data_IF_105097609388
#
_entry.id   IF_105097609388
#
_cell.length_a   1.000
_cell.length_b   1.000
_cell.length_c   1.000
_cell.angle_alpha   90.00
_cell.angle_beta   90.00
_cell.angle_gamma   90.00
#
_symmetry.space_group_name_H-M   'P 1'
#
loop_
_entity.id
_entity.type
_entity.pdbx_description
1 polymer ?
#
# COMPACT_ATOMS: atom_id res chain seq x y z
N UNK A 1 1.36 -24.40 10.33
CA UNK A 1 0.60 -23.30 10.75
C UNK A 1 -1.23 -23.57 10.26
N UNK A 2 -2.34 -23.39 10.59
CA UNK A 2 -3.42 -23.92 10.89
C UNK A 2 -4.29 -23.18 9.88
N UNK A 3 -4.71 -23.36 8.58
CA UNK A 3 -5.66 -22.63 7.74
C UNK A 3 -6.69 -21.86 8.67
N UNK A 4 -6.91 -20.82 8.26
CA UNK A 4 -8.41 -20.11 8.98
C UNK A 4 -9.27 -20.70 8.72
N UNK A 5 -10.40 -21.69 9.22
CA UNK A 5 -11.83 -22.27 8.85
C UNK A 5 -12.63 -21.27 8.11
N UNK A 6 -12.88 -21.69 6.88
CA UNK A 6 -13.64 -20.59 5.68
C UNK A 6 -14.96 -21.79 5.82
N UNK A 7 -15.86 -20.44 5.90
CA UNK A 7 -17.35 -20.54 5.85
C UNK A 7 -17.71 -21.00 4.61
N UNK A 8 -18.47 -21.80 3.92
CA UNK A 8 -19.04 -21.75 2.95
C UNK A 8 -19.96 -20.43 2.64
N UNK A 9 -20.12 -20.02 1.34
CA UNK A 9 -21.38 -18.67 1.31
C UNK A 9 -22.39 -19.26 1.92
N UNK A 10 -23.09 -20.81 1.66
CA UNK A 10 -24.56 -20.93 1.78
C UNK A 10 -24.66 -21.52 3.35
N UNK A 11 -23.66 -21.79 3.98
CA UNK A 11 -23.59 -21.48 5.86
C UNK A 11 -23.66 -19.92 5.93
N UNK A 12 -22.52 -19.27 5.75
CA UNK A 12 -22.55 -17.65 5.88
C UNK A 12 -23.82 -16.75 5.73
N UNK A 13 -24.60 -17.15 4.42
CA UNK A 13 -25.88 -16.73 4.26
C UNK A 13 -27.20 -16.93 5.19
N UNK A 14 -26.90 -18.29 5.87
CA UNK A 14 -28.25 -19.22 6.55
C UNK A 14 -27.58 -17.93 8.70
N UNK A 15 -26.53 -17.85 8.75
CA UNK A 15 -26.07 -17.66 9.79
C UNK A 15 -25.60 -15.79 9.93
N UNK A 16 -26.17 -14.93 9.20
CA UNK A 16 -25.35 -13.50 8.76
C UNK A 16 -25.76 -12.61 9.40
N UNK A 17 -27.33 -12.81 10.39
CA UNK A 17 -27.32 -11.96 11.40
C UNK A 17 -26.86 -12.78 12.49
N UNK A 18 -26.00 -13.68 12.80
CA UNK A 18 -25.68 -14.10 14.10
C UNK A 18 -24.57 -13.67 14.12
N UNK A 19 -23.49 -13.89 12.89
CA UNK A 19 -22.14 -13.77 12.70
C UNK A 19 -21.39 -12.36 12.81
N UNK A 20 -22.72 -11.16 12.35
CA UNK A 20 -22.68 -9.53 11.84
C UNK A 20 -22.58 -9.45 14.08
N UNK A 21 -23.67 -9.84 14.49
CA UNK A 21 -23.50 -9.44 15.96
C UNK A 21 -22.64 -10.31 16.73
N UNK A 22 -21.73 -11.04 16.02
CA UNK A 22 -20.85 -11.96 16.88
C UNK A 22 -19.39 -11.37 16.52
N UNK A 23 -18.97 -10.27 15.27
CA UNK A 23 -17.79 -10.10 14.82
C UNK A 23 -18.27 -8.47 15.45
N UNK A 24 -19.67 -7.77 15.74
CA UNK A 24 -19.64 -6.59 16.25
C UNK A 24 -18.85 -6.61 18.01
N UNK A 25 -19.74 -7.94 18.72
CA UNK A 25 -19.40 -8.24 20.30
C UNK A 25 -17.93 -8.64 20.24
N UNK A 26 -16.85 -9.11 19.35
CA UNK A 26 -15.75 -9.35 19.83
C UNK A 26 -14.80 -8.79 18.97
N UNK A 27 -14.06 -7.54 18.40
CA UNK A 27 -13.30 -6.72 18.04
C UNK A 27 -11.84 -7.64 17.36
N UNK A 28 -11.81 -8.30 17.87
CA UNK A 28 -10.81 -9.55 17.23
C UNK A 28 -11.11 -10.39 16.21
N UNK A 29 -12.40 -11.00 16.37
CA UNK A 29 -12.49 -12.22 15.40
C UNK A 29 -12.98 -11.41 14.05
N UNK A 30 -12.57 -12.21 13.54
CA UNK A 30 -12.89 -12.62 11.53
C UNK A 30 -13.30 -14.41 10.91
N UNK A 31 -14.75 -13.73 10.38
CA UNK A 31 -15.22 -14.75 10.09
C UNK A 31 -14.82 -14.86 8.44
N UNK A 32 -14.23 -15.92 7.78
CA UNK A 32 -13.32 -16.39 6.71
C UNK A 32 -14.52 -16.95 5.56
N UNK A 33 -14.88 -16.42 4.52
CA UNK A 33 -16.17 -16.67 3.42
C UNK A 33 -15.87 -17.05 2.19
N UNK A 34 -16.25 -18.32 1.54
CA UNK A 34 -15.64 -18.72 0.67
C UNK A 34 -15.76 -20.58 0.36
N UNK A 35 -15.05 -21.01 -0.70
CA UNK A 35 -14.64 -22.06 -0.83
C UNK A 35 -13.60 -22.92 0.27
N UNK A 36 -13.83 -24.14 0.41
CA UNK A 36 -12.43 -25.08 1.44
C UNK A 36 -11.31 -24.49 1.09
N UNK A 37 -10.78 -24.02 2.13
CA UNK A 37 -9.47 -23.25 1.75
C UNK A 37 -9.16 -22.67 1.21
N UNK A 38 -9.76 -21.64 0.59
CA UNK A 38 -9.90 -20.86 -0.30
C UNK A 38 -10.99 -19.25 0.32
N UNK A 39 -10.51 -18.48 1.05
CA UNK A 39 -11.62 -17.30 1.40
C UNK A 39 -11.49 -16.68 0.06
N UNK A 40 -12.81 -15.91 -0.07
CA UNK A 40 -13.16 -15.11 -0.95
C UNK A 40 -13.63 -13.68 -0.77
N UNK A 41 -14.12 -13.75 0.66
CA UNK A 41 -14.58 -12.44 1.79
C UNK A 41 -13.90 -12.42 3.19
N UNK A 42 -13.84 -11.52 3.98
CA UNK A 42 -14.54 -11.69 4.95
C UNK A 42 -15.08 -10.76 5.79
N UNK A 43 -15.51 -11.39 6.70
CA UNK A 43 -16.45 -10.43 7.68
C UNK A 43 -15.92 -9.92 9.41
N UNK A 44 -15.75 -9.01 9.66
CA UNK A 44 -14.97 -8.28 10.95
C UNK A 44 -15.81 -7.01 11.24
N UNK A 45 -15.95 -6.91 12.47
CA UNK A 45 -16.28 -5.94 12.85
C UNK A 45 -15.69 -4.73 12.93
N UNK A 46 -16.67 -3.04 12.57
CA UNK A 46 -16.05 -1.74 12.45
C UNK A 46 -15.07 -1.36 13.29
N UNK A 47 -15.09 -2.18 14.67
CA UNK A 47 -14.05 -1.78 15.53
C UNK A 47 -12.58 -2.39 15.93
N UNK A 48 -12.84 -3.87 14.85
CA UNK A 48 -12.05 -4.51 14.62
C UNK A 48 -11.08 -3.69 13.22
N UNK A 49 -11.76 -2.78 12.78
CA UNK A 49 -10.68 -1.87 11.87
C UNK A 49 -9.78 -0.96 12.88
N UNK A 50 -8.73 -0.40 12.49
CA UNK A 50 -7.55 -0.25 13.53
C UNK A 50 -8.18 1.23 13.64
N UNK A 51 -8.27 1.61 14.72
CA UNK A 51 -8.67 3.35 15.23
C UNK A 51 -7.24 4.12 14.39
N UNK A 52 -8.44 5.41 13.71
CA UNK A 52 -7.63 6.34 12.45
C UNK A 52 -6.26 6.02 12.74
N UNK A 53 -6.36 6.76 14.46
CA UNK A 53 -4.90 7.32 14.87
C UNK A 53 -3.85 6.01 14.98
N UNK A 54 -4.40 5.23 15.14
CA UNK A 54 -2.95 4.08 15.55
C UNK A 54 -2.27 3.30 13.90
N UNK A 55 -3.67 3.22 12.59
CA UNK A 55 -3.31 3.22 11.56
C UNK A 55 -2.50 4.34 11.09
N UNK A 56 -2.70 5.21 11.25
CA UNK A 56 -2.28 6.85 10.55
C UNK A 56 -0.39 6.17 11.33
N UNK A 57 -0.12 6.33 12.79
CA UNK A 57 0.72 5.79 13.20
C UNK A 57 1.72 4.83 12.88
N UNK A 58 1.01 3.13 12.73
CA UNK A 58 1.73 2.71 12.29
C UNK A 58 2.01 3.20 10.73
N UNK A 59 1.30 3.23 9.58
CA UNK A 59 1.86 3.67 8.14
C UNK A 59 3.03 4.52 8.24
N UNK A 60 2.97 5.69 8.59
CA UNK A 60 4.00 6.89 9.34
C UNK A 60 5.06 6.31 9.88
N UNK A 61 5.09 5.86 10.71
CA UNK A 61 5.85 4.50 11.17
C UNK A 61 7.20 3.75 10.41
N UNK A 62 5.98 3.12 9.68
CA UNK A 62 6.47 2.13 8.64
C UNK A 62 7.11 2.62 7.44
N UNK A 63 6.17 3.73 6.72
CA UNK A 63 6.92 4.39 5.71
C UNK A 63 8.41 5.27 6.16
N UNK A 64 8.32 5.61 6.87
CA UNK A 64 9.62 6.20 7.77
C UNK A 64 11.09 5.02 7.52
N UNK A 65 10.21 3.70 8.48
CA UNK A 65 11.42 2.31 8.15
C UNK A 65 12.06 2.29 6.73
N UNK A 66 10.93 2.06 5.78
CA UNK A 66 11.05 1.50 4.98
C UNK A 66 12.21 3.10 3.91
N UNK A 67 11.85 4.56 4.05
CA UNK A 67 12.50 5.26 3.86
C UNK A 67 14.30 4.68 3.97
N UNK A 68 14.14 4.72 5.30
CA UNK A 68 15.55 4.60 6.10
C UNK A 68 16.50 3.02 6.02
N UNK A 69 15.66 2.29 5.82
CA UNK A 69 16.00 0.83 6.19
C UNK A 69 15.74 0.05 4.90
N UNK A 70 14.96 0.02 4.42
CA UNK A 70 14.58 -1.11 3.00
C UNK A 70 16.09 -0.53 1.91
N UNK A 71 16.28 -1.73 1.64
CA UNK A 71 17.40 -1.34 0.22
C UNK A 71 17.04 -1.59 -0.53
N UNK A 72 17.27 -0.44 -1.40
CA UNK A 72 16.78 0.29 -2.99
C UNK A 72 18.39 -0.24 -3.82
N UNK A 73 17.82 -0.15 -5.02
CA UNK A 73 18.82 -0.43 -5.96
C UNK A 73 18.95 1.26 -6.51
N UNK A 74 20.37 0.87 -7.23
CA UNK A 74 20.99 1.88 -8.32
C UNK A 74 21.06 2.02 -9.19
N UNK A 75 21.70 2.71 -10.17
CA UNK A 75 22.43 1.71 -11.32
C UNK A 75 23.54 3.16 -11.19
N UNK A 76 24.45 2.97 -12.60
CA UNK A 76 25.75 3.85 -12.46
C UNK A 76 25.67 4.93 -12.09
N UNK A 77 24.69 5.42 -12.94
CA UNK A 77 24.38 6.94 -12.87
C UNK A 77 23.39 7.57 -11.74
N UNK A 78 23.73 6.37 -10.51
CA UNK A 78 22.58 7.43 -9.55
C UNK A 78 21.48 7.49 -9.52
N UNK A 79 20.49 6.68 -10.32
CA UNK A 79 19.18 6.64 -10.67
C UNK A 79 18.80 5.45 -10.33
N UNK A 80 17.54 5.67 -9.62
CA UNK A 80 16.53 5.21 -8.63
C UNK A 80 16.24 3.51 -9.71
N UNK A 81 16.90 2.47 -9.41
CA UNK A 81 16.28 1.42 -10.06
C UNK A 81 15.13 0.49 -9.88
N UNK A 82 14.95 0.11 -8.35
CA UNK A 82 14.26 -0.27 -7.42
C UNK A 82 13.53 0.29 -6.22
N UNK A 83 12.43 0.68 -6.30
CA UNK A 83 11.91 1.28 -4.53
C UNK A 83 12.17 0.10 -3.46
N UNK A 84 11.39 -1.03 -4.22
CA UNK A 84 11.78 -1.60 -2.94
C UNK A 84 10.39 -2.29 -2.83
N UNK A 85 10.18 -3.85 -2.66
CA UNK A 85 9.06 -4.70 -2.66
C UNK A 85 7.78 -4.40 -1.93
N UNK A 86 8.67 -3.95 -0.82
CA UNK A 86 7.36 -3.68 0.90
C UNK A 86 7.06 -2.38 0.14
N UNK A 87 7.30 -1.40 0.00
CA UNK A 87 7.42 0.10 -0.30
C UNK A 87 6.18 -0.02 -1.37
N UNK A 88 5.95 -1.07 -2.38
CA UNK A 88 5.32 -1.36 -3.41
C UNK A 88 3.95 -2.34 -2.86
N UNK A 89 4.25 -2.95 -1.93
CA UNK A 89 2.99 -3.87 -1.75
C UNK A 89 1.95 -3.16 -0.71
N UNK A 90 2.68 -1.91 0.25
CA UNK A 90 2.13 -1.53 1.18
C UNK A 90 0.97 0.05 0.15
N UNK A 91 2.01 -0.09 -0.96
CA UNK A 91 1.22 1.47 -1.62
C UNK A 91 0.40 1.01 -2.74
N UNK A 92 0.50 -0.07 -3.21
CA UNK A 92 -0.88 -0.60 -3.71
C UNK A 92 -2.06 -1.18 -2.92
N UNK A 93 -1.60 -1.87 -1.87
CA UNK A 93 -2.67 -1.79 -0.71
C UNK A 93 -3.82 -0.23 -0.44
N UNK A 94 -2.52 0.96 -0.03
CA UNK A 94 -3.26 1.66 0.26
C UNK A 94 -4.37 2.31 -1.45
N UNK A 95 -3.46 2.51 -2.34
CA UNK A 95 -4.19 2.24 -3.65
C UNK A 95 -5.48 2.29 -3.76
N UNK A 96 -6.19 0.62 -3.49
CA UNK A 96 -6.91 0.16 -3.65
C UNK A 96 -7.85 0.39 -2.53
N UNK A 97 -7.57 1.18 -1.49
CA UNK A 97 -8.60 1.13 -0.73
C UNK A 97 -9.13 2.85 -0.51
N UNK A 98 -7.25 3.93 -0.24
CA UNK A 98 -7.33 4.96 -0.26
C UNK A 98 -6.88 6.05 -1.53
N UNK A 99 -7.22 6.38 -2.51
CA UNK A 99 -6.44 6.92 -3.54
C UNK A 99 -5.51 8.38 -3.34
N UNK A 100 -6.09 8.78 -1.92
CA UNK A 100 -5.92 10.47 -2.06
C UNK A 100 -4.58 10.36 -0.41
N UNK A 101 -4.78 9.20 0.03
CA UNK A 101 -3.95 8.85 0.79
C UNK A 101 -2.76 8.07 0.55
N UNK A 102 -2.98 7.26 -0.93
CA UNK A 102 -1.88 7.06 -1.41
C UNK A 102 -0.95 7.98 -1.76
N UNK A 103 -1.70 9.52 -2.68
CA UNK A 103 -0.89 10.17 -2.90
C UNK A 103 -0.30 10.41 -1.90
N UNK A 104 -0.78 10.81 -0.83
CA UNK A 104 -0.43 11.89 0.77
C UNK A 104 1.22 10.86 0.81
N UNK A 105 1.17 9.12 0.86
CA UNK A 105 2.43 8.57 1.38
C UNK A 105 3.45 8.33 0.09
N UNK A 106 2.63 8.42 -0.56
CA UNK A 106 3.84 8.50 -2.17
C UNK A 106 5.08 10.13 -1.74
N UNK A 107 4.31 11.18 -1.72
CA UNK A 107 4.45 12.18 -1.54
C UNK A 107 5.60 12.47 -0.58
N UNK A 108 5.48 11.46 0.80
CA UNK A 108 6.34 11.42 1.95
C UNK A 108 7.46 10.53 2.07
N UNK A 109 7.21 9.34 1.34
CA UNK A 109 8.32 8.94 0.73
C UNK A 109 9.28 9.81 -0.37
N UNK A 110 9.05 10.20 -1.22
CA UNK A 110 9.46 10.77 -2.30
C UNK A 110 10.26 11.98 -1.46
N UNK A 111 9.61 12.71 -0.51
CA UNK A 111 10.12 13.47 0.46
C UNK A 111 11.44 13.16 1.01
N UNK A 112 10.99 11.86 1.78
CA UNK A 112 12.11 10.72 2.76
C UNK A 112 13.08 10.71 1.96
N UNK A 113 13.18 9.67 1.38
CA UNK A 113 14.68 9.44 0.52
C UNK A 113 15.59 11.08 -0.49
N UNK A 114 14.64 11.57 -0.81
CA UNK A 114 15.64 13.28 -1.29
C UNK A 114 16.15 13.93 0.19
N UNK A 115 15.43 13.83 1.57
CA UNK A 115 16.50 14.30 2.50
C UNK A 115 17.66 13.44 3.11
N UNK A 116 17.92 11.69 2.34
CA UNK A 116 18.78 11.04 2.93
C UNK A 116 20.22 11.75 2.02
N UNK A 117 21.06 11.61 3.17
CA UNK A 117 22.63 11.99 2.17
C UNK A 117 23.27 10.92 1.10
N UNK A 118 22.82 9.63 1.68
CA UNK A 118 23.60 7.86 1.64
C UNK A 118 22.54 7.84 0.31
N UNK A 119 21.79 8.46 -0.05
CA UNK A 119 20.93 7.92 -1.47
C UNK A 119 21.63 9.22 -2.43
N UNK A 120 21.34 7.99 -3.82
CA UNK A 120 21.76 9.00 -5.36
C UNK A 120 20.25 9.95 -5.25
N UNK A 121 20.56 10.97 -5.92
CA UNK A 121 20.13 11.95 -6.37
C UNK A 121 18.42 11.48 -6.74
N UNK A 122 17.41 11.43 -6.00
CA UNK A 122 16.19 11.40 -7.05
C UNK A 122 15.69 13.04 -7.10
N UNK A 123 15.97 12.77 -8.34
CA UNK A 123 16.19 14.16 -9.25
C UNK A 123 14.36 14.50 -9.78
N UNK A 124 13.49 13.57 -10.20
CA UNK A 124 12.66 13.61 -10.47
C UNK A 124 11.36 13.00 -9.81
N UNK A 125 10.25 13.03 -10.16
CA UNK A 125 8.57 12.60 -9.84
C UNK A 125 9.61 11.25 -10.87
N UNK A 126 9.61 10.82 -12.22
CA UNK A 126 9.80 9.94 -12.75
C UNK A 126 10.66 8.64 -12.59
N UNK A 127 11.90 9.41 -11.77
CA UNK A 127 13.05 8.91 -11.00
C UNK A 127 12.46 7.61 -10.38
N UNK A 128 11.53 7.84 -9.48
CA UNK A 128 10.51 7.36 -8.45
C UNK A 128 9.18 6.27 -9.15
N UNK A 129 8.33 6.96 -10.18
CA UNK A 129 7.56 6.40 -11.20
C UNK A 129 8.55 5.11 -11.75
N UNK A 130 9.42 5.31 -12.32
CA UNK A 130 10.43 4.24 -13.05
C UNK A 130 10.64 3.05 -11.99
N UNK A 131 11.14 3.74 -10.85
CA UNK A 131 11.72 2.29 -9.82
C UNK A 131 10.63 1.73 -9.29
N UNK A 132 9.09 2.71 -9.24
CA UNK A 132 7.67 1.52 -8.74
C UNK A 132 7.58 0.69 -9.95
N UNK A 133 7.44 0.70 -11.07
CA UNK A 133 7.22 -0.35 -12.04
C UNK A 133 7.78 -1.59 -12.02
N UNK A 134 8.57 -2.15 -10.95
CA UNK A 134 9.46 -2.82 -11.24
C UNK A 134 9.16 -3.70 -9.53
N UNK A 135 8.46 -2.93 -9.05
CA UNK A 135 8.46 -3.00 -6.80
C UNK A 135 7.13 -3.87 -6.82
N UNK A 136 6.16 -3.95 -8.27
CA UNK A 136 4.47 -3.64 -7.64
C UNK A 136 3.76 -4.65 -7.91
N UNK A 137 2.98 -4.74 -7.00
CA UNK A 137 2.54 -6.06 -6.93
C UNK A 137 0.91 -5.50 -7.75
N UNK A 138 1.05 -4.30 -8.54
CA UNK A 138 -0.21 -3.52 -8.95
C UNK A 138 -0.53 -3.99 -10.86
N UNK A 139 -1.51 -3.99 -11.46
CA UNK A 139 -1.67 -4.17 -12.93
C UNK A 139 -1.17 -3.33 -13.74
N UNK A 140 -1.22 -3.22 -15.04
CA UNK A 140 -0.61 -2.19 -15.57
C UNK A 140 -1.39 -1.07 -15.94
N UNK A 141 -2.51 -1.43 -15.80
CA UNK A 141 -4.02 0.09 -15.80
C UNK A 141 -3.79 0.44 -14.48
N UNK A 142 -3.78 -0.06 -13.34
CA UNK A 142 -3.78 0.48 -11.97
C UNK A 142 -1.84 1.56 -12.20
N UNK A 143 -0.93 0.94 -12.18
CA UNK A 143 0.24 1.71 -12.70
C UNK A 143 -0.14 3.07 -13.44
N UNK A 144 -0.59 2.60 -14.56
CA UNK A 144 -1.12 3.59 -15.25
C UNK A 144 -2.21 4.82 -15.04
N UNK A 145 -2.45 4.95 -13.97
CA UNK A 145 -3.42 5.66 -13.54
C UNK A 145 -2.92 6.25 -12.27
N UNK A 146 -1.85 5.12 -11.28
CA UNK A 146 -1.37 5.55 -10.74
C UNK A 146 0.16 7.02 -11.19
N UNK A 147 0.64 6.66 -12.22
CA UNK A 147 1.36 7.49 -13.02
C UNK A 147 0.60 8.67 -13.51
N UNK A 148 -0.49 8.56 -13.97
CA UNK A 148 -1.22 9.84 -14.58
C UNK A 148 -1.75 11.19 -13.20
N UNK A 149 -2.05 10.02 -12.13
CA UNK A 149 -2.48 11.28 -10.98
C UNK A 149 -1.28 11.44 -10.36
N UNK A 150 -0.12 10.94 -9.92
CA UNK A 150 1.20 11.32 -9.67
C UNK A 150 1.57 12.39 -10.00
N UNK A 151 1.41 12.97 -11.84
CA UNK A 151 1.93 13.68 -12.71
C UNK A 151 1.27 14.45 -12.61
N UNK A 152 -0.06 14.29 -11.88
CA UNK A 152 -1.03 15.93 -11.99
C UNK A 152 -1.20 16.68 -10.50
N UNK A 153 -0.79 15.46 -9.60
CA UNK A 153 -0.83 15.73 -8.25
C UNK A 153 1.00 16.80 -7.67
N UNK A 154 1.74 15.39 -8.02
CA UNK A 154 2.92 16.00 -7.55
C UNK A 154 4.11 16.63 -9.01
N UNK A 155 3.94 16.96 -10.09
CA UNK A 155 4.71 17.04 -11.04
C UNK A 155 5.44 18.43 -11.13
N UNK A 156 4.21 19.49 -10.81
CA UNK A 156 4.90 20.88 -10.50
C UNK A 156 5.59 21.42 -8.90
N UNK A 157 5.58 20.18 -7.90
CA UNK A 157 6.72 19.76 -6.68
C UNK A 157 7.80 19.08 -6.87
N UNK A 158 7.93 18.57 -7.99
CA UNK A 158 9.41 17.63 -8.27
C UNK A 158 9.26 17.55 -9.77
N UNK A 159 9.61 18.47 -10.11
CA UNK A 159 9.86 18.76 -12.17
C UNK A 159 11.27 17.90 -12.20
N UNK A 160 10.87 17.19 -13.43
CA UNK A 160 12.21 16.72 -14.29
C UNK A 160 12.94 17.63 -15.20
N UNK A 161 14.47 17.55 -14.45
CA UNK A 161 15.53 18.52 -14.96
C UNK A 161 15.72 18.48 -16.28
N UNK A 162 14.98 17.80 -17.17
CA UNK A 162 15.15 17.11 -18.47
C UNK A 162 14.55 18.02 -19.63
N UNK A 163 13.40 18.04 -18.45
CA UNK A 163 12.12 18.77 -19.40
C UNK A 163 12.31 20.27 -19.91
N UNK A 164 13.46 20.68 -20.51
CA UNK A 164 13.96 21.81 -21.06
C UNK A 164 14.56 22.00 -21.87
#
# INVERSE_FOLDING_TARGET
>A
MTFPNVLPVSEFRAAVTKLIKDVAANPGRRVYVGQHRKPEAVLMGVSAEMPPRVRQGLLDTYFTWLVESEPKSWDAEGKMLHIGDAFGHVFAYLWRGDQDEAMEYLEQYIQGIRRREDAPTVHSLEDVLGAMQFAIDLTDEEYGAICTRARADLAGRYPDPTAG
#
